data_IF_846665728176
#
_entry.id   IF_846665728176
#
_cell.length_a   1.000
_cell.length_b   1.000
_cell.length_c   1.000
_cell.angle_alpha   90.00
_cell.angle_beta   90.00
_cell.angle_gamma   90.00
#
_symmetry.space_group_name_H-M   'P 1'
#
loop_
_entity.id
_entity.type
_entity.pdbx_description
1 polymer ?
#
# COMPACT_ATOMS: atom_id res chain seq x y z
N UNK A 1 17.49 29.32 -10.18
CA UNK A 1 15.93 28.66 -9.25
C UNK A 1 16.85 27.70 -8.25
N UNK A 2 16.98 27.41 -6.87
CA UNK A 2 17.95 25.86 -6.25
C UNK A 2 16.80 25.73 -5.90
N UNK A 3 16.33 24.23 -6.36
CA UNK A 3 15.22 23.56 -5.63
C UNK A 3 16.03 23.31 -4.50
N UNK A 4 15.09 23.76 -3.58
CA UNK A 4 15.80 23.22 -2.17
C UNK A 4 14.68 21.67 -2.09
N UNK A 5 16.03 20.92 -1.96
CA UNK A 5 15.82 19.44 -1.98
C UNK A 5 15.51 19.29 -0.30
N UNK A 6 14.14 19.24 0.00
CA UNK A 6 13.69 18.97 1.38
C UNK A 6 14.38 18.10 2.11
N UNK A 7 15.24 17.87 2.86
CA UNK A 7 15.44 16.49 3.50
C UNK A 7 14.20 15.44 4.09
N UNK A 8 14.57 14.40 3.09
CA UNK A 8 13.08 13.45 3.44
C UNK A 8 13.64 12.84 4.85
N UNK A 9 13.06 12.66 5.90
CA UNK A 9 13.33 12.33 7.33
C UNK A 9 12.17 11.17 7.17
N UNK A 10 13.32 9.67 7.14
CA UNK A 10 12.33 8.57 7.37
C UNK A 10 12.21 8.12 9.04
N UNK A 11 11.76 8.49 9.57
CA UNK A 11 10.62 8.39 11.15
C UNK A 11 10.45 7.25 11.33
N UNK A 12 10.45 6.15 10.49
CA UNK A 12 10.50 4.84 11.24
C UNK A 12 11.74 4.14 10.65
N UNK A 13 12.24 4.38 9.59
CA UNK A 13 13.20 3.96 8.48
C UNK A 13 12.69 2.63 7.92
N UNK A 14 11.56 2.29 7.54
CA UNK A 14 10.66 1.06 7.19
C UNK A 14 10.69 0.96 5.61
N UNK A 15 10.71 -0.14 5.35
CA UNK A 15 10.95 -0.19 3.78
C UNK A 15 9.56 0.43 2.84
N UNK A 16 7.79 0.48 3.71
CA UNK A 16 6.94 1.07 3.10
C UNK A 16 7.22 2.48 3.09
N UNK A 17 8.01 3.16 4.17
CA UNK A 17 8.12 4.47 4.43
C UNK A 17 9.65 5.05 3.05
N UNK A 18 10.44 4.04 2.64
CA UNK A 18 11.65 4.19 1.68
C UNK A 18 10.33 4.07 0.07
N UNK A 19 9.94 3.15 -0.24
CA UNK A 19 8.99 3.07 -0.98
C UNK A 19 7.87 4.15 -0.99
N UNK A 20 7.42 4.53 -0.19
CA UNK A 20 6.57 6.21 0.04
C UNK A 20 7.14 7.47 -0.61
N UNK A 21 8.24 7.01 -0.03
CA UNK A 21 9.21 8.79 -0.54
C UNK A 21 9.57 8.51 -1.49
N UNK A 22 9.83 7.75 -2.43
CA UNK A 22 10.18 7.60 -3.60
C UNK A 22 8.55 8.10 -4.59
N UNK A 23 7.35 7.84 -4.42
CA UNK A 23 6.19 8.04 -5.09
C UNK A 23 5.32 9.22 -4.19
N UNK A 24 5.37 9.86 -3.36
CA UNK A 24 4.91 10.56 -2.78
C UNK A 24 5.30 11.97 -2.99
N UNK A 25 4.66 12.56 -2.87
CA UNK A 25 4.66 14.45 -2.84
C UNK A 25 5.40 14.74 -1.76
N UNK A 26 6.06 15.69 -1.08
CA UNK A 26 6.65 15.71 0.23
C UNK A 26 5.32 16.20 1.97
N UNK A 27 4.48 16.83 0.81
CA UNK A 27 2.97 16.87 1.68
C UNK A 27 2.04 15.47 1.82
N UNK A 28 1.88 14.81 0.95
CA UNK A 28 1.45 13.41 1.04
C UNK A 28 1.95 12.64 1.59
N UNK A 29 4.04 12.31 2.11
CA UNK A 29 4.67 11.14 2.28
C UNK A 29 4.36 11.76 3.85
N UNK A 30 4.57 13.12 4.21
CA UNK A 30 4.49 13.30 6.05
C UNK A 30 2.70 12.66 6.04
N UNK A 31 2.12 13.01 5.64
CA UNK A 31 0.52 12.19 6.13
C UNK A 31 0.62 11.21 6.23
N UNK A 32 1.45 10.31 5.29
CA UNK A 32 1.54 8.68 5.51
C UNK A 32 2.47 8.80 7.07
N UNK A 33 3.28 9.52 7.07
CA UNK A 33 4.01 9.08 8.05
C UNK A 33 3.41 9.67 9.48
N UNK A 34 2.99 9.96 8.98
CA UNK A 34 1.58 10.76 10.43
C UNK A 34 0.98 9.54 11.02
N UNK A 35 0.39 8.49 10.12
CA UNK A 35 -0.54 7.57 10.30
C UNK A 35 0.50 6.35 10.73
N UNK A 36 1.93 6.04 10.10
CA UNK A 36 2.89 4.98 10.18
C UNK A 36 3.52 5.03 11.76
N UNK A 37 3.53 6.23 12.16
CA UNK A 37 4.29 6.30 13.67
C UNK A 37 3.09 5.98 14.77
N UNK A 38 1.53 6.17 14.38
CA UNK A 38 0.70 5.67 15.26
C UNK A 38 0.43 4.43 14.80
N UNK A 39 0.14 3.90 13.85
CA UNK A 39 0.00 2.30 14.00
C UNK A 39 0.43 1.75 14.36
N UNK A 40 1.34 1.44 15.46
CA UNK A 40 2.40 0.48 16.22
C UNK A 40 1.46 0.38 17.60
N UNK A 41 0.76 1.93 17.79
CA UNK A 41 -0.21 1.51 18.80
C UNK A 41 -2.02 0.40 19.00
N UNK A 42 -1.57 -0.33 17.47
CA UNK A 42 -2.82 -1.03 17.46
C UNK A 42 -2.37 -2.45 17.27
N UNK A 43 -3.27 -2.93 17.68
CA UNK A 43 -3.33 -4.78 17.38
C UNK A 43 -3.92 -5.21 16.33
N UNK A 44 -3.58 -6.08 15.07
CA UNK A 44 -4.18 -6.76 14.24
C UNK A 44 -4.40 -7.94 14.87
N UNK A 45 -5.85 -8.51 14.61
CA UNK A 45 -6.13 -9.58 15.27
C UNK A 45 -6.89 -10.37 13.45
N UNK A 46 -6.46 -11.70 13.55
CA UNK A 46 -6.88 -12.27 12.53
C UNK A 46 -8.76 -12.92 12.50
N UNK A 47 -9.76 -12.49 11.91
CA UNK A 47 -10.70 -13.08 12.31
C UNK A 47 -10.94 -13.86 10.95
N UNK A 48 -10.56 -14.15 10.10
CA UNK A 48 -10.81 -15.07 8.87
C UNK A 48 -9.29 -14.81 8.11
N UNK A 49 -9.68 -15.46 6.81
CA UNK A 49 -7.82 -15.66 5.69
C UNK A 49 -7.51 -14.11 5.50
N UNK A 50 -8.42 -13.58 4.84
CA UNK A 50 -8.50 -12.14 4.05
C UNK A 50 -9.20 -10.87 5.47
N UNK A 51 -8.92 -11.00 6.46
CA UNK A 51 -10.26 -10.04 7.57
C UNK A 51 -9.12 -10.13 9.00
N UNK A 52 -9.20 -8.70 9.37
CA UNK A 52 -8.72 -8.66 10.51
C UNK A 52 -9.41 -7.55 11.06
N UNK A 53 -9.65 -7.53 12.78
CA UNK A 53 -9.99 -6.32 13.46
C UNK A 53 -9.07 -5.57 14.02
N UNK A 54 -8.77 -4.46 13.59
CA UNK A 54 -7.68 -3.57 14.06
C UNK A 54 -8.06 -2.86 15.28
N UNK A 55 -7.52 -2.46 16.40
CA UNK A 55 -8.01 -2.26 17.46
C UNK A 55 -6.50 -1.74 18.27
N UNK A 56 -6.85 -0.51 19.06
CA UNK A 56 -5.85 0.10 20.21
C UNK A 56 -5.17 -1.16 21.41
N UNK A 57 -3.95 -1.08 21.40
CA UNK A 57 -3.33 -2.10 22.94
C UNK A 57 -4.33 -1.50 23.56
N UNK A 58 -4.84 -0.44 23.98
CA UNK A 58 -5.49 -0.11 25.45
C UNK A 58 -6.62 -0.51 25.21
N UNK A 59 -7.57 -0.98 24.06
CA UNK A 59 -9.18 -1.01 23.89
C UNK A 59 -9.16 -2.28 24.15
N UNK A 60 -10.56 -2.80 24.97
CA UNK A 60 -10.78 -4.43 25.19
C UNK A 60 -11.87 -4.81 24.21
N UNK A 61 -12.59 -3.74 23.56
CA UNK A 61 -13.09 -3.82 22.66
C UNK A 61 -13.72 -2.66 21.28
N UNK A 62 -14.58 -3.20 20.40
CA UNK A 62 -14.32 -2.42 19.44
C UNK A 62 -12.99 -2.50 18.23
N UNK A 63 -13.10 -1.13 17.85
CA UNK A 63 -11.96 -1.20 16.54
C UNK A 63 -12.27 -1.13 15.40
N UNK A 64 -11.78 -1.22 14.53
CA UNK A 64 -12.02 -1.09 12.45
C UNK A 64 -11.32 -2.38 11.98
N UNK A 65 -12.69 -2.60 11.46
CA UNK A 65 -12.38 -4.15 10.40
C UNK A 65 -11.69 -3.61 9.40
N UNK A 66 -11.03 -4.34 8.76
CA UNK A 66 -9.78 -4.51 7.32
C UNK A 66 -9.83 -5.93 7.16
N UNK A 67 -10.08 -5.49 5.33
CA UNK A 67 -10.47 -6.76 4.55
C UNK A 67 -9.09 -6.86 3.65
N UNK A 68 -8.60 -7.33 3.64
CA UNK A 68 -7.36 -7.09 2.54
C UNK A 68 -7.10 -8.80 1.54
N UNK A 69 -7.37 -8.62 0.37
CA UNK A 69 -7.62 -9.49 -0.44
C UNK A 69 -6.11 -9.22 -1.26
N UNK A 70 -4.79 -10.35 -0.95
CA UNK A 70 -3.58 -9.71 -1.59
C UNK A 70 -3.75 -10.53 -2.95
N UNK A 71 -4.81 -10.84 -3.46
CA UNK A 71 -4.56 -11.90 -5.24
C UNK A 71 -5.27 -10.15 -5.61
N UNK A 72 -5.94 -9.36 -5.33
CA UNK A 72 -6.53 -8.33 -5.97
C UNK A 72 -5.45 -7.04 -5.33
N UNK A 73 -4.45 -7.40 -4.95
CA UNK A 73 -4.06 -6.04 -4.06
C UNK A 73 -4.91 -5.36 -3.58
N UNK A 74 -6.01 -6.09 -2.84
CA UNK A 74 -7.22 -4.62 -2.51
C UNK A 74 -7.00 -4.84 -0.94
N UNK A 75 -7.31 -3.43 -0.30
CA UNK A 75 -7.45 -3.63 0.99
C UNK A 75 -8.33 -2.29 1.21
N UNK A 76 -9.11 -2.59 2.39
CA UNK A 76 -10.52 -1.68 2.90
C UNK A 76 -10.45 -1.51 4.41
N UNK A 77 -10.34 -0.72 4.91
CA UNK A 77 -10.79 -0.41 6.29
C UNK A 77 -11.92 0.60 6.35
N UNK A 78 -12.79 -0.36 7.56
CA UNK A 78 -14.29 0.31 7.66
C UNK A 78 -14.40 1.73 8.60
N UNK A 79 -13.38 2.28 8.58
CA UNK A 79 -13.00 3.41 8.80
C UNK A 79 -12.91 4.75 7.94
N UNK A 80 -12.95 3.99 6.34
CA UNK A 80 -13.05 4.32 5.26
C UNK A 80 -12.53 6.16 4.85
N UNK A 81 -11.02 6.00 5.68
CA UNK A 81 -10.05 7.25 5.70
C UNK A 81 -9.75 7.43 4.36
N UNK A 82 -9.82 6.25 3.68
CA UNK A 82 -9.08 6.25 2.11
C UNK A 82 -9.90 6.88 1.62
N UNK A 83 -11.18 6.75 1.42
CA UNK A 83 -12.10 7.40 0.48
C UNK A 83 -12.65 8.76 0.64
N UNK A 84 -12.74 9.47 2.07
CA UNK A 84 -12.46 11.05 2.42
C UNK A 84 -11.23 11.72 2.25
N UNK A 85 -10.24 10.88 2.45
CA UNK A 85 -8.75 11.95 2.31
C UNK A 85 -7.72 11.58 1.43
N UNK A 86 -8.08 10.07 0.51
CA UNK A 86 -7.45 9.24 -0.41
C UNK A 86 -5.73 9.21 0.19
N UNK A 87 -5.77 8.79 1.35
CA UNK A 87 -4.75 8.09 2.11
C UNK A 87 -4.99 6.53 3.15
N UNK A 88 -4.29 6.28 3.24
CA UNK A 88 -4.19 5.19 4.08
C UNK A 88 -4.26 5.47 5.38
N UNK A 89 -5.11 4.27 6.51
CA UNK A 89 -5.00 4.88 7.48
C UNK A 89 -4.26 4.14 8.53
N UNK A 90 -3.65 4.31 9.45
CA UNK A 90 -2.98 3.72 10.47
C UNK A 90 -3.53 2.08 10.87
N UNK A 91 -4.80 1.53 10.50
CA UNK A 91 -5.54 0.35 10.65
C UNK A 91 -4.92 -0.50 9.53
N UNK A 92 -5.01 -0.05 8.50
CA UNK A 92 -4.56 -0.02 7.15
C UNK A 92 -3.05 -0.63 7.42
N UNK A 93 -2.57 0.61 7.45
CA UNK A 93 -0.78 0.14 7.47
C UNK A 93 -0.58 -0.71 8.71
N UNK A 94 -1.26 -1.25 10.00
CA UNK A 94 -0.59 -1.92 10.97
C UNK A 94 -1.13 -3.29 10.56
N UNK A 95 -2.16 -3.68 9.14
CA UNK A 95 -1.96 -5.40 8.57
C UNK A 95 -1.29 -5.69 8.04
N UNK A 96 -0.75 -4.13 6.85
CA UNK A 96 0.31 -4.16 6.15
C UNK A 96 2.05 -4.52 6.57
N UNK A 97 1.98 -3.86 7.67
CA UNK A 97 2.77 -4.17 8.86
C UNK A 97 3.07 -5.66 9.19
N UNK A 98 2.28 -6.23 9.94
CA UNK A 98 1.78 -7.43 10.60
C UNK A 98 1.68 -8.56 8.98
N UNK A 99 1.22 -8.05 8.19
CA UNK A 99 1.45 -9.36 6.44
C UNK A 99 2.65 -8.93 6.54
N UNK A 100 3.89 -8.40 6.60
CA UNK A 100 5.23 -8.34 5.74
C UNK A 100 4.44 -8.02 4.77
N UNK A 101 3.77 -7.04 4.19
CA UNK A 101 3.37 -6.33 2.38
C UNK A 101 4.31 -4.86 2.99
N UNK A 102 5.23 -4.24 2.44
CA UNK A 102 5.48 -3.25 2.49
C UNK A 102 5.35 -2.75 1.27
N UNK A 103 4.59 -2.51 0.13
CA UNK A 103 4.56 -2.02 -1.00
C UNK A 103 3.34 -1.66 -0.74
N UNK A 104 3.19 -0.35 -1.20
CA UNK A 104 1.67 0.37 -1.23
C UNK A 104 1.21 0.14 -2.87
N UNK A 105 0.10 -0.50 -2.98
CA UNK A 105 -0.46 -0.63 -4.48
C UNK A 105 -0.62 0.94 -4.94
N UNK A 106 -0.51 0.51 -6.21
CA UNK A 106 -0.84 2.36 -7.44
C UNK A 106 -1.90 2.47 -6.96
N UNK A 107 -2.99 1.65 -6.72
CA UNK A 107 -4.51 2.13 -6.50
C UNK A 107 -4.76 3.11 -5.32
N UNK A 108 -3.39 2.99 -4.15
CA UNK A 108 -3.54 3.68 -3.22
C UNK A 108 -2.24 5.19 -2.99
N UNK A 109 -2.33 5.21 -4.44
CA UNK A 109 -1.40 6.27 -4.67
C UNK A 109 -2.28 7.02 -5.61
N UNK A 110 -3.22 7.64 -5.35
CA UNK A 110 -3.68 8.76 -6.25
C UNK A 110 -2.87 10.00 -6.86
N UNK A 111 -2.76 9.91 -8.15
CA UNK A 111 -1.95 10.85 -9.23
C UNK A 111 -1.89 12.07 -8.35
N UNK A 112 -2.95 12.84 -8.02
CA UNK A 112 -2.67 14.51 -6.96
C UNK A 112 -2.02 14.14 -5.79
N UNK A 113 -1.23 12.97 -4.93
CA UNK A 113 -0.21 13.05 -4.17
C UNK A 113 0.95 12.59 -4.69
N UNK A 114 1.23 12.04 -5.78
CA UNK A 114 2.22 11.41 -6.39
C UNK A 114 3.44 12.64 -6.80
N UNK A 115 4.61 12.49 -6.98
CA UNK A 115 5.68 13.08 -7.57
C UNK A 115 5.52 13.77 -9.13
N UNK A 116 5.35 12.21 -9.74
CA UNK A 116 5.69 12.19 -10.98
C UNK A 116 3.84 11.57 -11.60
N UNK A 117 3.28 12.50 -12.37
CA UNK A 117 2.40 12.10 -13.07
C UNK A 117 2.22 10.91 -13.90
N UNK A 118 3.80 10.59 -14.41
CA UNK A 118 4.22 9.77 -15.46
C UNK A 118 4.30 8.22 -15.23
N UNK A 119 4.20 7.98 -14.03
CA UNK A 119 4.81 6.38 -14.19
C UNK A 119 3.73 5.46 -13.57
N UNK A 120 2.60 6.02 -13.07
CA UNK A 120 1.31 4.53 -13.14
C UNK A 120 0.97 4.31 -14.16
N UNK A 121 1.19 5.18 -15.41
CA UNK A 121 0.74 4.62 -17.19
C UNK A 121 1.68 3.51 -17.48
N UNK A 122 2.97 3.67 -17.08
CA UNK A 122 4.18 3.16 -17.67
C UNK A 122 4.44 1.67 -16.82
N UNK A 123 3.70 1.60 -15.31
CA UNK A 123 3.82 0.50 -14.31
C UNK A 123 2.81 -0.58 -15.00
N UNK A 124 1.91 0.15 -14.92
CA UNK A 124 0.52 -0.33 -15.66
C UNK A 124 0.63 -1.66 -16.86
N UNK A 125 1.31 -0.52 -17.71
CA UNK A 125 1.17 -0.96 -19.06
C UNK A 125 2.80 -2.52 -18.99
N UNK A 126 3.89 -2.14 -18.34
CA UNK A 126 4.72 -3.02 -18.23
C UNK A 126 4.20 -4.43 -17.38
N UNK A 127 3.63 -4.18 -16.04
CA UNK A 127 2.90 -5.39 -16.08
C UNK A 127 2.06 -6.04 -16.85
N UNK A 128 1.12 -5.44 -17.57
CA UNK A 128 -0.09 -6.11 -18.62
C UNK A 128 0.60 -6.56 -19.39
N UNK A 129 1.97 -6.15 -19.76
CA UNK A 129 2.66 -6.76 -21.38
C UNK A 129 3.56 -8.18 -20.36
N UNK A 130 3.78 -7.52 -19.44
CA UNK A 130 4.46 -9.09 -19.20
C UNK A 130 3.72 -10.16 -18.36
N UNK A 131 2.15 -9.55 -18.53
CA UNK A 131 1.59 -10.79 -18.04
C UNK A 131 1.01 -11.22 -19.06
N UNK A 132 0.62 -11.06 -20.60
CA UNK A 132 0.41 -11.44 -21.70
C UNK A 132 1.57 -11.84 -22.15
N UNK A 133 2.89 -11.82 -22.28
CA UNK A 133 4.02 -12.43 -22.77
C UNK A 133 4.29 -13.94 -22.00
N UNK A 134 3.88 -14.14 -20.91
CA UNK A 134 3.89 -14.65 -19.90
C UNK A 134 2.71 -16.08 -20.27
N UNK A 135 1.74 -15.64 -20.48
CA UNK A 135 0.90 -16.29 -21.03
C UNK A 135 0.85 -16.96 -21.99
N UNK A 136 1.74 -16.22 -23.65
CA UNK A 136 1.58 -16.76 -24.81
C UNK A 136 3.22 -17.37 -24.60
N UNK A 137 4.26 -17.16 -23.62
CA UNK A 137 4.62 -18.50 -23.48
C UNK A 137 4.64 -19.95 -23.11
N UNK A 138 3.11 -19.56 -21.85
CA UNK A 138 3.03 -21.25 -21.49
C UNK A 138 2.42 -21.76 -22.53
N UNK A 139 1.37 -20.83 -23.51
CA UNK A 139 0.84 -21.51 -24.63
C UNK A 139 1.70 -22.06 -25.33
N UNK A 140 2.40 -22.08 -26.34
CA UNK A 140 3.43 -22.46 -26.78
C UNK A 140 4.48 -23.85 -26.22
N UNK A 141 4.45 -23.72 -24.81
CA UNK A 141 4.68 -24.43 -24.05
C UNK A 141 4.41 -25.79 -23.91
N UNK A 142 3.05 -25.93 -24.32
CA UNK A 142 1.69 -27.00 -24.02
C UNK A 142 1.59 -27.22 -25.58
N UNK A 143 2.50 -27.37 -26.68
CA UNK A 143 2.39 -27.43 -28.10
C UNK A 143 3.09 -28.78 -28.27
N UNK A 144 4.46 -28.34 -27.98
CA UNK A 144 5.43 -28.84 -27.87
C UNK A 144 5.48 -30.89 -27.43
N UNK A 145 4.75 -31.00 -27.00
CA UNK A 145 4.20 -32.72 -26.16
C UNK A 145 3.14 -33.57 -26.46
N UNK A 146 3.36 -33.17 -27.88
CA UNK A 146 2.63 -34.39 -29.12
C UNK A 146 3.61 -35.19 -30.20
#
# INVERSE_FOLDING_TARGET
MQRKVQKVFLEMGSPIESHAAAALTPYAFQKLQDELVLAPQYASFPLDEYCFQVRRHTELNGGCKVISDPCQEHIRCSCNQFDFSGFLCRHVLRVLSSSNCFHIPDQYLPNRWCVNVLSSTAHSERIHHQQLVTSELVAESSEIEE
#
